data_IF_482798126087
#
_entry.id   IF_482798126087
#
_cell.length_a   1.000
_cell.length_b   1.000
_cell.length_c   1.000
_cell.angle_alpha   90.00
_cell.angle_beta   90.00
_cell.angle_gamma   90.00
#
_symmetry.space_group_name_H-M   'P 1'
#
loop_
_entity.id
_entity.type
_entity.pdbx_description
1 polymer ?
#
# COMPACT_ATOMS: atom_id res chain seq x y z
N UNK A 1 42.42 0.57 -37.47
CA UNK A 1 41.74 1.78 -36.49
C UNK A 1 40.47 2.20 -36.59
N UNK A 2 39.79 2.15 -37.75
CA UNK A 2 37.92 2.46 -37.83
C UNK A 2 37.35 1.96 -36.63
N UNK A 3 37.66 0.57 -36.04
CA UNK A 3 37.26 -0.60 -35.57
C UNK A 3 36.88 0.18 -33.64
N UNK A 4 38.23 1.02 -33.32
CA UNK A 4 37.65 1.36 -31.95
C UNK A 4 36.53 2.52 -31.82
N UNK A 5 36.22 3.35 -33.23
CA UNK A 5 35.14 4.15 -32.76
C UNK A 5 33.88 2.89 -32.44
N UNK A 6 33.82 1.95 -32.71
CA UNK A 6 32.92 1.38 -32.60
C UNK A 6 32.39 1.23 -30.63
N UNK A 7 33.83 0.82 -30.39
CA UNK A 7 34.05 0.27 -29.33
C UNK A 7 32.69 1.50 -28.34
N UNK A 8 33.10 2.57 -28.59
CA UNK A 8 32.89 3.71 -28.15
C UNK A 8 31.59 3.58 -28.12
N UNK A 9 30.56 3.58 -29.32
CA UNK A 9 29.53 3.09 -29.46
C UNK A 9 28.83 2.34 -28.41
N UNK A 10 29.32 1.35 -28.63
CA UNK A 10 29.10 -0.20 -27.07
C UNK A 10 29.08 0.89 -25.98
N UNK A 11 29.62 1.72 -25.42
CA UNK A 11 29.84 2.39 -24.27
C UNK A 11 28.95 2.54 -24.05
N UNK A 12 28.10 3.77 -24.71
CA UNK A 12 26.95 4.30 -24.56
C UNK A 12 25.91 3.72 -24.46
N UNK A 13 25.64 2.23 -25.44
CA UNK A 13 24.72 1.20 -24.88
C UNK A 13 24.55 1.41 -23.20
N UNK A 14 25.90 0.73 -22.75
CA UNK A 14 25.50 0.22 -21.17
C UNK A 14 24.83 1.53 -20.66
N UNK A 15 25.33 2.69 -20.66
CA UNK A 15 24.66 4.14 -20.17
C UNK A 15 23.16 3.81 -19.78
N UNK A 16 22.65 2.93 -20.64
CA UNK A 16 20.81 3.27 -20.52
C UNK A 16 20.48 2.06 -19.36
N UNK A 17 21.22 0.80 -19.61
CA UNK A 17 20.93 0.63 -18.48
C UNK A 17 20.23 1.23 -16.82
N UNK A 18 20.77 2.13 -16.44
CA UNK A 18 20.85 2.91 -15.67
C UNK A 18 19.21 3.39 -15.44
N UNK A 19 18.36 3.69 -16.66
CA UNK A 19 17.48 3.78 -16.56
C UNK A 19 16.14 3.16 -16.14
N UNK A 20 17.05 1.62 -16.58
CA UNK A 20 16.06 0.54 -16.05
C UNK A 20 16.04 0.39 -14.67
N UNK A 21 17.27 0.61 -14.21
CA UNK A 21 17.42 1.03 -12.34
C UNK A 21 16.10 1.75 -11.96
N UNK A 22 16.16 2.84 -12.40
CA UNK A 22 14.92 3.75 -11.67
C UNK A 22 13.40 3.43 -11.89
N UNK A 23 13.89 2.48 -12.83
CA UNK A 23 12.62 1.81 -13.58
C UNK A 23 11.57 1.13 -12.59
N UNK A 24 13.17 0.26 -11.56
CA UNK A 24 12.76 -0.71 -10.74
C UNK A 24 12.29 -0.54 -9.57
N UNK A 25 13.32 1.11 -9.56
CA UNK A 25 12.91 1.82 -7.94
C UNK A 25 11.10 2.04 -7.67
N UNK A 26 10.90 2.66 -8.79
CA UNK A 26 9.35 2.83 -8.92
C UNK A 26 8.59 1.86 -8.77
N UNK A 27 8.94 0.68 -9.24
CA UNK A 27 8.21 -0.68 -9.26
C UNK A 27 7.24 -0.81 -8.14
N UNK A 28 8.19 -0.70 -7.12
CA UNK A 28 8.19 -1.10 -5.52
C UNK A 28 7.15 -0.42 -5.12
N UNK A 29 6.19 -0.79 -4.67
CA UNK A 29 4.78 -0.21 -4.35
C UNK A 29 4.23 -0.73 -3.08
N UNK A 30 4.48 -0.04 -1.83
CA UNK A 30 3.92 -1.02 -0.59
C UNK A 30 2.54 -0.94 -0.43
N UNK A 31 1.58 0.24 -1.01
CA UNK A 31 0.43 0.23 -0.87
C UNK A 31 -0.64 -1.32 -2.46
N UNK A 32 0.05 -1.80 -3.12
CA UNK A 32 0.04 -2.94 -4.08
C UNK A 32 -0.60 -3.98 -3.38
N UNK A 33 0.32 -4.52 -2.55
CA UNK A 33 -0.51 -5.91 -1.96
C UNK A 33 -1.23 -5.42 -0.64
N UNK A 34 -0.82 -4.87 -0.15
CA UNK A 34 -2.04 -3.84 1.00
C UNK A 34 -3.23 -3.74 0.01
N UNK A 35 -3.31 -3.09 -1.18
CA UNK A 35 -4.72 -2.82 -1.59
C UNK A 35 -5.45 -3.91 -2.24
N UNK A 36 -4.57 -5.00 -2.72
CA UNK A 36 -4.95 -6.30 -2.87
C UNK A 36 -5.29 -7.12 -1.97
N UNK A 37 -5.26 -6.84 -0.68
CA UNK A 37 -5.38 -7.98 0.55
C UNK A 37 -7.01 -7.18 1.29
N UNK A 38 -6.87 -5.76 0.99
CA UNK A 38 -8.10 -4.92 0.96
C UNK A 38 -9.21 -5.72 0.24
N UNK A 39 -8.50 -5.73 -1.08
CA UNK A 39 -10.06 -5.78 -2.37
C UNK A 39 -10.51 -7.56 -1.97
N UNK A 40 -9.85 -8.22 -1.59
CA UNK A 40 -10.09 -9.69 -1.19
C UNK A 40 -11.10 -9.73 -0.04
N UNK A 41 -11.17 -8.95 0.89
CA UNK A 41 -11.44 -8.92 2.25
C UNK A 41 -10.30 -9.85 3.46
N UNK A 42 -9.12 -9.72 3.09
CA UNK A 42 -8.22 -10.81 3.63
C UNK A 42 -7.71 -9.85 4.66
N UNK A 43 -8.55 -10.57 5.60
CA UNK A 43 -7.66 -9.76 6.99
C UNK A 43 -6.43 -10.36 7.67
N UNK A 44 -6.27 -11.72 7.37
CA UNK A 44 -5.48 -11.97 7.84
C UNK A 44 -3.97 -11.91 7.08
N UNK A 45 -4.03 -11.78 5.72
CA UNK A 45 -3.01 -11.27 5.35
C UNK A 45 -2.89 -9.84 5.17
N UNK A 46 -3.48 -9.41 5.35
CA UNK A 46 -3.18 -7.72 5.82
C UNK A 46 -2.86 -7.31 6.68
N UNK A 47 -2.91 -8.29 7.80
CA UNK A 47 -2.44 -7.82 9.46
C UNK A 47 -0.97 -8.18 9.55
N UNK A 48 -0.13 -9.04 8.25
CA UNK A 48 0.99 -8.88 8.44
C UNK A 48 1.83 -7.57 7.59
N UNK A 49 1.07 -6.96 7.78
CA UNK A 49 1.87 -5.50 6.97
C UNK A 49 1.29 -4.37 8.44
N UNK A 50 0.39 -4.96 9.12
CA UNK A 50 0.29 -4.12 10.58
C UNK A 50 1.41 -3.94 11.53
N UNK A 51 1.53 -2.39 11.99
CA UNK A 51 2.74 -2.46 13.07
C UNK A 51 1.71 -3.12 14.01
N UNK A 52 3.08 -3.19 15.46
CA UNK A 52 2.57 -3.89 16.57
C UNK A 52 1.46 -3.34 17.38
N UNK A 53 0.99 -1.70 17.23
CA UNK A 53 0.17 -1.10 17.50
C UNK A 53 -0.53 -0.12 16.60
N UNK A 54 -1.34 -0.09 16.05
CA UNK A 54 -2.15 1.11 15.12
C UNK A 54 -3.14 1.40 15.47
N UNK A 55 -3.85 2.57 14.81
CA UNK A 55 -5.18 3.02 14.82
C UNK A 55 -6.16 2.54 13.59
N UNK A 56 -6.95 2.21 14.34
CA UNK A 56 -8.01 1.23 13.25
C UNK A 56 -9.26 2.37 13.41
N UNK A 57 -9.84 3.23 12.37
CA UNK A 57 -11.08 3.86 12.71
C UNK A 57 -12.16 3.34 11.83
N UNK A 58 -13.22 2.81 12.52
CA UNK A 58 -14.11 2.30 11.08
C UNK A 58 -15.48 3.56 11.66
N UNK A 59 -15.76 4.18 10.88
CA UNK A 59 -16.30 5.06 10.55
C UNK A 59 -16.18 6.07 11.71
N UNK A 60 -17.29 6.14 13.21
CA UNK A 60 -17.23 7.13 13.90
C UNK A 60 -16.18 6.55 15.06
N UNK A 61 -16.04 5.26 14.76
CA UNK A 61 -15.09 4.74 16.27
C UNK A 61 -13.98 4.49 16.13
N UNK A 62 -13.02 5.05 16.83
CA UNK A 62 -11.62 4.58 16.82
C UNK A 62 -10.87 4.08 17.72
N UNK A 63 -10.05 3.16 17.92
CA UNK A 63 -9.54 1.65 18.55
C UNK A 63 -8.28 2.05 18.67
N UNK A 64 -7.52 2.52 19.42
CA UNK A 64 -5.66 2.03 19.50
C UNK A 64 -5.58 0.37 19.68
N UNK A 65 -5.15 -0.50 18.59
CA UNK A 65 -5.33 -1.69 19.08
C UNK A 65 -3.84 -2.20 18.71
N UNK A 66 -3.78 -3.18 19.24
CA UNK A 66 -2.55 -4.36 18.63
C UNK A 66 -3.30 -4.54 17.41
N UNK A 67 -1.93 -5.48 17.09
CA UNK A 67 -2.38 -6.47 15.35
C UNK A 67 -3.11 -7.29 15.74
N UNK A 68 -3.30 -8.18 16.44
CA UNK A 68 -4.37 -8.97 16.62
C UNK A 68 -5.53 -8.42 16.94
N UNK A 69 -5.79 -7.69 17.59
CA UNK A 69 -7.16 -7.03 17.69
C UNK A 69 -7.35 -6.17 16.23
N UNK A 70 -6.28 -5.62 15.51
CA UNK A 70 -6.57 -4.85 14.42
C UNK A 70 -7.63 -6.09 13.49
N UNK A 71 -6.35 -7.15 13.51
CA UNK A 71 -6.99 -7.96 12.48
C UNK A 71 -8.54 -8.67 12.42
N UNK A 72 -8.79 -8.46 14.12
CA UNK A 72 -10.44 -8.44 14.33
C UNK A 72 -11.27 -7.89 13.72
N UNK A 73 -10.60 -6.39 14.04
CA UNK A 73 -11.52 -5.25 14.01
C UNK A 73 -11.59 -5.38 11.93
N UNK A 74 -10.81 -5.33 11.42
CA UNK A 74 -10.58 -5.42 10.10
C UNK A 74 -11.85 -7.06 9.41
N UNK A 75 -11.19 -8.01 10.21
CA UNK A 75 -12.25 -9.25 9.89
C UNK A 75 -13.85 -8.95 9.99
N UNK A 76 -14.01 -8.65 11.02
CA UNK A 76 -15.37 -8.32 11.56
C UNK A 76 -15.99 -7.32 10.21
N UNK A 77 -15.16 -5.73 10.14
CA UNK A 77 -15.74 -5.08 8.90
C UNK A 77 -15.81 -6.07 7.51
N UNK A 78 -14.46 -6.63 7.33
CA UNK A 78 -14.91 -7.22 5.77
C UNK A 78 -16.24 -8.70 5.83
N UNK A 79 -16.38 -8.75 7.23
CA UNK A 79 -17.94 -9.87 6.95
C UNK A 79 -18.94 -8.97 6.63
N UNK A 80 -19.01 -7.95 7.59
CA UNK A 80 -20.42 -7.12 6.88
C UNK A 80 -20.44 -6.24 6.45
N UNK A 81 -19.13 -6.16 5.72
CA UNK A 81 -19.05 -5.50 4.05
C UNK A 81 -18.53 -6.04 3.42
N UNK A 82 -18.38 -7.02 2.73
CA UNK A 82 -17.84 -8.23 1.60
C UNK A 82 -17.25 -7.44 0.49
N UNK A 83 -15.72 -7.08 0.68
CA UNK A 83 -15.09 -6.51 -0.23
C UNK A 83 -15.23 -6.84 -1.47
N UNK A 84 -15.37 -5.84 -2.50
CA UNK A 84 -15.89 -6.04 -4.17
C UNK A 84 -14.53 -5.49 -5.15
N UNK A 85 -14.14 -4.68 -4.73
CA UNK A 85 -13.23 -3.99 -5.68
C UNK A 85 -12.48 -2.74 -4.47
N UNK A 86 -11.14 -2.43 -4.52
CA UNK A 86 -10.44 -1.31 -3.74
C UNK A 86 -9.45 -0.89 -5.09
N UNK A 87 -9.60 0.48 -5.11
CA UNK A 87 -8.88 1.64 -5.81
C UNK A 87 -8.30 2.74 -5.15
N UNK A 88 -6.92 2.24 -5.12
CA UNK A 88 -5.99 3.85 -4.30
C UNK A 88 -6.33 4.29 -6.10
N UNK A 89 -6.43 6.04 -5.36
CA UNK A 89 -6.85 6.92 -6.47
C UNK A 89 -5.62 7.92 -5.65
N UNK A 90 -5.15 8.17 -4.79
CA UNK A 90 -3.96 8.71 -4.77
C UNK A 90 -2.95 8.37 -3.57
N UNK A 91 -1.80 9.14 -3.83
CA UNK A 91 -0.50 8.47 -2.77
C UNK A 91 0.21 9.52 -2.54
N UNK A 92 0.71 9.94 -1.08
CA UNK A 92 1.64 10.82 -0.88
C UNK A 92 2.63 10.45 0.22
N UNK A 93 3.67 11.41 0.68
CA UNK A 93 4.37 11.06 1.38
C UNK A 93 5.87 11.20 0.99
N UNK A 94 6.91 10.77 2.15
CA UNK A 94 8.12 10.88 2.18
C UNK A 94 8.44 9.34 2.09
N UNK A 95 10.01 9.06 2.42
CA UNK A 95 10.24 7.81 2.29
C UNK A 95 10.29 7.17 3.29
N UNK A 96 9.65 7.98 4.74
CA UNK A 96 9.28 6.82 5.88
C UNK A 96 8.19 7.31 6.17
N UNK A 97 7.17 8.08 5.67
CA UNK A 97 6.13 7.91 5.79
C UNK A 97 5.48 7.91 4.91
N UNK A 98 4.17 7.59 4.58
CA UNK A 98 3.38 7.29 3.30
C UNK A 98 2.03 6.95 3.61
N UNK A 99 1.10 7.88 2.82
CA UNK A 99 -0.28 7.23 2.87
C UNK A 99 -0.81 7.74 1.32
N UNK A 100 -2.41 7.02 1.52
CA UNK A 100 -2.92 6.21 0.27
C UNK A 100 -4.09 6.22 0.41
N UNK A 101 -4.92 7.13 -0.54
CA UNK A 101 -6.37 7.13 -0.23
C UNK A 101 -6.88 6.46 -1.36
N UNK A 102 -7.94 5.33 -0.75
CA UNK A 102 -8.79 4.76 -1.94
C UNK A 102 -10.25 4.26 -1.93
N UNK A 103 -10.77 3.82 -2.78
CA UNK A 103 -12.30 4.17 -2.48
C UNK A 103 -12.45 2.15 -2.70
N UNK A 104 -13.32 1.83 -1.35
CA UNK A 104 -13.64 0.63 -1.13
C UNK A 104 -15.00 0.40 -1.84
N UNK A 105 -15.24 -0.49 -2.56
CA UNK A 105 -16.65 -0.94 -2.77
C UNK A 105 -16.91 -2.59 -2.00
N UNK A 106 -17.81 -2.13 -1.12
CA UNK A 106 -18.22 -3.53 -0.37
C UNK A 106 -19.57 -3.68 0.17
N UNK A 107 -20.18 -4.56 0.41
CA UNK A 107 -21.13 -4.58 0.80
C UNK A 107 -22.22 -4.23 0.10
N UNK A 108 -22.12 -3.50 -1.22
CA UNK A 108 -23.03 -2.57 -1.98
C UNK A 108 -22.91 -1.37 -1.60
N UNK A 109 -22.07 -0.64 -0.60
CA UNK A 109 -21.84 0.71 -0.36
C UNK A 109 -20.35 0.95 -0.85
N UNK A 110 -20.19 2.20 -1.06
CA UNK A 110 -18.89 2.64 -0.71
C UNK A 110 -18.12 3.88 0.17
N UNK A 111 -17.01 3.19 0.38
CA UNK A 111 -15.83 4.08 1.70
C UNK A 111 -14.59 4.54 1.25
N UNK A 112 -14.27 5.41 1.75
CA UNK A 112 -13.45 5.96 1.51
C UNK A 112 -12.57 5.07 2.58
N UNK A 113 -10.97 4.89 2.39
CA UNK A 113 -10.20 4.32 3.20
C UNK A 113 -9.01 5.11 2.65
N UNK A 114 -8.23 5.53 4.14
CA UNK A 114 -7.34 5.86 4.77
C UNK A 114 -5.89 4.79 5.09
N UNK A 115 -4.80 4.77 4.47
CA UNK A 115 -4.32 3.84 5.20
C UNK A 115 -3.01 4.70 5.06
N UNK A 116 -2.05 4.74 6.81
CA UNK A 116 -0.83 5.32 6.87
C UNK A 116 -0.01 4.40 7.09
N UNK A 117 1.54 4.24 6.03
CA UNK A 117 2.39 3.72 6.44
C UNK A 117 3.64 3.85 6.86
N UNK A 118 4.62 3.42 8.25
CA UNK A 118 5.45 3.95 8.65
C UNK A 118 7.02 3.11 8.20
N UNK A 119 7.96 3.23 8.06
CA UNK A 119 9.58 2.50 7.84
C UNK A 119 10.03 2.67 9.01
N UNK A 120 9.91 1.49 9.74
CA UNK A 120 10.68 1.11 11.03
C UNK A 120 11.78 0.38 10.78
N UNK A 121 12.63 0.75 9.80
CA UNK A 121 14.07 0.55 9.52
C UNK A 121 14.47 -1.11 8.89
N UNK A 122 13.38 -1.52 8.63
CA UNK A 122 13.39 -2.68 7.75
C UNK A 122 12.16 -2.95 6.77
N UNK A 123 10.80 -2.66 7.20
CA UNK A 123 9.94 -2.64 6.21
C UNK A 123 8.99 -1.48 6.61
N UNK A 124 8.08 -1.16 5.76
CA UNK A 124 6.63 -0.38 6.10
C UNK A 124 5.76 -1.16 6.60
N UNK A 125 5.16 -0.34 7.99
CA UNK A 125 4.34 -1.05 8.60
C UNK A 125 2.63 -0.12 8.19
N UNK A 126 1.91 -0.61 8.52
CA UNK A 126 0.30 0.22 8.66
C UNK A 126 0.46 0.76 10.02
N UNK A 127 0.40 1.87 10.13
CA UNK A 127 0.25 2.87 11.45
C UNK A 127 -1.16 3.30 11.75
N UNK A 128 -2.05 3.34 10.81
CA UNK A 128 -3.22 3.68 10.83
C UNK A 128 -4.08 2.96 9.46
N UNK A 129 -5.26 2.63 9.87
CA UNK A 129 -6.37 2.58 8.97
C UNK A 129 -7.87 3.43 9.25
N UNK A 130 -8.55 3.78 8.67
CA UNK A 130 -9.74 4.68 8.43
C UNK A 130 -10.62 4.48 7.18
N UNK A 131 -12.06 4.00 7.91
CA UNK A 131 -12.80 3.68 6.66
C UNK A 131 -14.17 4.71 6.84
N UNK A 132 -14.64 5.33 6.03
CA UNK A 132 -15.32 6.70 6.05
C UNK A 132 -16.58 6.31 5.20
N UNK A 133 -17.64 6.24 5.39
CA UNK A 133 -18.75 6.26 4.35
C UNK A 133 -18.37 7.04 3.31
N UNK A 134 -19.06 7.04 2.27
CA UNK A 134 -18.86 7.59 1.03
C UNK A 134 -20.51 8.12 0.87
N UNK A 135 -20.80 9.31 0.95
CA UNK A 135 -22.25 9.99 0.70
C UNK A 135 -21.95 10.16 -0.90
#
# INVERSE_FOLDING_TARGET
MTGRLISTVLVAATLFSFGVSHAKDKGYDVFNPIAKYIAMGDADRLSAWFSDNLEVTIFATSNDASRTQARQIMKSFFRSYTPRSFEISHQAGRANMKYALGTLNAGGEMFLVTIFVNFNGEAYRIQQIKVERLD
#
